data_IF_899907179381
#
_entry.id   IF_899907179381
#
_cell.length_a   1.000
_cell.length_b   1.000
_cell.length_c   1.000
_cell.angle_alpha   90.00
_cell.angle_beta   90.00
_cell.angle_gamma   90.00
#
_symmetry.space_group_name_H-M   'P 1'
#
loop_
_entity.id
_entity.type
_entity.pdbx_description
1 polymer ?
#
# COMPACT_ATOMS: atom_id res chain seq x y z
N UNK A 1 -26.54 -84.65 -26.10
CA UNK A 1 -25.96 -84.46 -25.20
C UNK A 1 -26.32 -83.07 -24.68
N UNK A 2 -27.01 -82.49 -23.94
CA UNK A 2 -27.78 -81.30 -23.75
C UNK A 2 -26.96 -80.74 -21.80
N UNK A 3 -25.85 -79.90 -22.25
CA UNK A 3 -25.27 -79.31 -21.09
C UNK A 3 -25.97 -78.21 -20.45
N UNK A 4 -27.02 -78.02 -19.19
CA UNK A 4 -27.65 -77.03 -18.79
C UNK A 4 -26.75 -76.57 -18.36
N UNK A 5 -26.52 -74.62 -18.54
CA UNK A 5 -26.10 -73.84 -18.03
C UNK A 5 -26.79 -72.94 -16.95
N UNK A 6 -26.38 -73.42 -15.46
CA UNK A 6 -27.32 -72.46 -14.39
C UNK A 6 -27.18 -70.99 -14.34
N UNK A 7 -27.72 -70.00 -14.47
CA UNK A 7 -27.80 -68.73 -14.43
C UNK A 7 -27.96 -68.45 -12.99
N UNK A 8 -27.26 -68.05 -12.02
CA UNK A 8 -26.83 -67.68 -10.09
C UNK A 8 -27.36 -66.56 -10.31
N UNK A 9 -28.50 -66.12 -10.48
CA UNK A 9 -28.67 -64.45 -10.17
C UNK A 9 -28.23 -64.25 -8.60
N UNK A 10 -26.99 -63.63 -8.70
CA UNK A 10 -27.15 -62.88 -7.73
C UNK A 10 -27.41 -61.49 -7.35
N UNK A 11 -29.15 -62.05 -6.25
CA UNK A 11 -29.86 -60.62 -5.52
C UNK A 11 -28.97 -59.89 -4.53
N UNK A 12 -28.24 -58.59 -5.02
CA UNK A 12 -28.07 -57.53 -4.32
C UNK A 12 -28.83 -56.94 -3.36
N UNK A 13 -28.69 -58.11 -2.13
CA UNK A 13 -29.53 -56.66 -0.87
C UNK A 13 -29.04 -55.20 -0.98
N UNK A 14 -30.17 -54.64 -1.05
CA UNK A 14 -30.60 -52.91 -0.87
C UNK A 14 -29.95 -52.75 1.00
N UNK A 15 -28.93 -52.88 0.54
CA UNK A 15 -28.79 -51.59 2.23
C UNK A 15 -29.82 -51.03 3.01
N UNK A 16 -30.41 -51.16 3.75
CA UNK A 16 -31.64 -50.69 4.32
C UNK A 16 -30.43 -49.43 5.11
N UNK A 17 -30.85 -47.84 4.64
CA UNK A 17 -30.63 -47.21 5.66
C UNK A 17 -30.60 -47.15 6.86
N UNK A 18 -29.57 -47.49 7.91
CA UNK A 18 -29.96 -47.10 9.16
C UNK A 18 -30.12 -45.97 9.55
N UNK A 19 -31.14 -45.62 10.40
CA UNK A 19 -31.83 -44.25 10.80
C UNK A 19 -30.40 -44.18 11.86
N UNK A 20 -29.45 -43.14 11.58
CA UNK A 20 -28.29 -42.34 12.30
C UNK A 20 -29.29 -42.14 14.03
N UNK A 21 -28.85 -42.73 14.60
CA UNK A 21 -29.22 -41.82 16.30
C UNK A 21 -29.05 -40.82 16.03
N UNK A 22 -30.31 -39.93 17.39
CA UNK A 22 -30.36 -38.32 17.30
C UNK A 22 -29.31 -38.09 17.68
N UNK A 23 -27.83 -38.41 18.44
CA UNK A 23 -26.85 -37.83 19.16
C UNK A 23 -25.67 -37.91 17.95
N UNK A 24 -25.88 -39.14 16.99
CA UNK A 24 -25.18 -38.94 15.69
C UNK A 24 -25.37 -37.75 14.60
N UNK A 25 -26.56 -37.60 14.35
CA UNK A 25 -27.20 -36.58 13.60
C UNK A 25 -26.63 -35.09 14.21
N UNK A 26 -26.74 -34.84 15.85
CA UNK A 26 -25.97 -33.53 16.69
C UNK A 26 -24.71 -33.74 16.19
N UNK A 27 -23.69 -34.97 16.44
CA UNK A 27 -22.24 -34.35 16.15
C UNK A 27 -22.19 -34.38 14.98
N UNK A 28 -23.11 -34.68 13.91
CA UNK A 28 -22.64 -34.45 12.34
C UNK A 28 -23.52 -32.86 12.09
N UNK A 29 -24.09 -32.35 13.10
CA UNK A 29 -24.27 -30.65 12.62
C UNK A 29 -23.50 -30.19 13.30
N UNK A 30 -22.97 -30.55 14.25
CA UNK A 30 -22.06 -29.74 14.94
C UNK A 30 -20.67 -29.72 14.57
N UNK A 31 -20.15 -30.80 13.67
CA UNK A 31 -19.15 -30.80 12.72
C UNK A 31 -19.42 -30.06 11.37
N UNK A 32 -20.43 -29.88 10.79
CA UNK A 32 -21.14 -28.88 9.60
C UNK A 32 -20.61 -27.20 10.27
N UNK A 33 -21.28 -27.02 11.73
CA UNK A 33 -21.51 -26.07 11.87
C UNK A 33 -19.84 -25.45 12.15
N UNK A 34 -19.07 -26.36 13.10
CA UNK A 34 -17.39 -25.91 13.15
C UNK A 34 -16.78 -26.09 11.60
N UNK A 35 -17.10 -26.46 11.19
CA UNK A 35 -16.58 -26.49 9.78
C UNK A 35 -16.68 -25.26 9.05
N UNK A 36 -17.95 -24.76 8.97
CA UNK A 36 -18.45 -23.16 8.33
C UNK A 36 -18.14 -22.22 9.02
N UNK A 37 -17.69 -22.19 10.52
CA UNK A 37 -16.93 -21.52 11.01
C UNK A 37 -16.44 -21.39 10.80
N UNK A 38 -14.90 -21.83 10.80
CA UNK A 38 -13.36 -22.14 10.35
C UNK A 38 -13.49 -21.36 8.99
N UNK A 39 -14.54 -22.07 7.58
CA UNK A 39 -14.33 -21.44 6.46
C UNK A 39 -14.63 -20.29 6.27
N UNK A 40 -15.61 -19.60 7.07
CA UNK A 40 -15.96 -17.94 7.30
C UNK A 40 -14.73 -17.48 7.70
N UNK A 41 -13.94 -17.37 8.65
CA UNK A 41 -12.39 -17.33 9.21
C UNK A 41 -11.70 -17.18 7.91
N UNK A 42 -11.23 -18.60 7.80
CA UNK A 42 -10.51 -18.25 6.15
C UNK A 42 -10.93 -17.24 4.95
N UNK A 43 -12.31 -17.32 4.69
CA UNK A 43 -12.45 -16.00 3.79
C UNK A 43 -12.35 -14.83 4.13
N UNK A 44 -12.34 -14.35 5.54
CA UNK A 44 -12.60 -13.35 6.01
C UNK A 44 -10.74 -12.52 6.48
N UNK A 45 -10.26 -13.98 6.37
CA UNK A 45 -8.58 -13.63 6.56
C UNK A 45 -8.17 -13.15 5.04
N UNK A 46 -7.83 -14.34 4.32
CA UNK A 46 -7.91 -13.66 2.97
C UNK A 46 -8.18 -12.96 2.43
N UNK A 47 -9.65 -12.10 2.88
CA UNK A 47 -10.06 -11.00 2.28
C UNK A 47 -9.59 -9.65 2.78
N UNK A 48 -9.19 -9.49 3.95
CA UNK A 48 -8.00 -8.41 4.53
C UNK A 48 -6.73 -8.57 4.23
N UNK A 49 -6.82 -9.68 3.73
CA UNK A 49 -4.95 -9.82 3.67
C UNK A 49 -5.08 -9.03 2.09
N UNK A 50 -5.66 -9.31 1.11
CA UNK A 50 -6.00 -8.58 -0.31
C UNK A 50 -6.42 -7.47 -0.24
N UNK A 51 -7.03 -6.93 0.81
CA UNK A 51 -7.28 -5.25 1.27
C UNK A 51 -6.11 -4.82 1.42
N UNK A 52 -5.13 -5.14 2.43
CA UNK A 52 -3.75 -4.39 2.45
C UNK A 52 -2.76 -4.83 1.22
N UNK A 53 -2.77 -5.71 0.73
CA UNK A 53 -1.62 -5.63 -0.57
C UNK A 53 -2.54 -4.60 -0.94
N UNK A 54 -3.93 -4.62 -2.18
CA UNK A 54 -4.48 -3.33 -2.58
C UNK A 54 -3.88 -2.16 -2.50
N UNK A 55 -4.23 -1.95 -1.09
CA UNK A 55 -3.81 -0.64 -0.04
C UNK A 55 -2.71 -0.12 -0.29
N UNK A 56 -1.59 -1.27 -0.17
CA UNK A 56 0.01 -1.05 -0.16
C UNK A 56 0.10 -0.61 -1.81
N UNK A 57 -0.11 -1.03 -2.53
CA UNK A 57 0.11 -0.70 -3.97
C UNK A 57 -0.45 0.24 -4.29
N UNK A 58 -1.82 1.17 -4.23
CA UNK A 58 -1.91 2.45 -4.03
C UNK A 58 -1.02 3.30 -3.98
N UNK A 59 -0.78 3.15 -2.35
CA UNK A 59 0.61 3.76 -1.54
C UNK A 59 1.31 3.94 -2.38
N UNK A 60 1.72 2.57 -2.72
CA UNK A 60 3.53 2.79 -3.73
C UNK A 60 2.99 3.57 -4.26
N UNK A 61 2.10 3.41 -5.84
CA UNK A 61 1.98 4.47 -6.87
C UNK A 61 1.61 5.93 -6.80
N UNK A 62 1.10 6.21 -5.37
CA UNK A 62 0.99 7.42 -5.02
C UNK A 62 2.21 8.07 -3.90
N UNK A 63 3.06 7.18 -3.63
CA UNK A 63 4.99 7.88 -3.61
C UNK A 63 5.59 7.88 -4.72
N UNK A 64 5.24 7.03 -5.67
CA UNK A 64 6.24 7.11 -6.59
C UNK A 64 5.66 8.41 -7.88
N UNK A 65 4.54 8.74 -7.83
CA UNK A 65 4.27 9.72 -8.71
C UNK A 65 4.74 11.29 -7.55
N UNK A 66 4.29 11.05 -6.17
CA UNK A 66 5.34 12.55 -5.50
C UNK A 66 6.59 12.28 -5.50
N UNK A 67 7.54 11.24 -5.79
CA UNK A 67 9.07 11.24 -6.02
C UNK A 67 8.92 11.56 -7.64
N UNK A 68 8.76 11.15 -8.60
CA UNK A 68 9.07 11.84 -10.00
C UNK A 68 8.67 13.18 -9.66
N UNK A 69 7.54 13.68 -9.24
CA UNK A 69 6.83 15.29 -8.96
C UNK A 69 7.93 16.02 -8.39
N UNK A 70 8.48 15.61 -7.21
CA UNK A 70 9.52 16.74 -6.55
C UNK A 70 10.92 16.49 -7.26
N UNK A 71 11.68 15.53 -8.17
CA UNK A 71 12.73 14.58 -8.75
C UNK A 71 12.46 15.62 -10.06
N UNK A 72 11.23 15.90 -10.18
CA UNK A 72 11.15 16.97 -11.66
C UNK A 72 11.10 18.35 -11.11
N UNK A 73 10.90 18.87 -10.07
CA UNK A 73 10.79 20.12 -10.04
C UNK A 73 12.28 20.86 -9.34
N UNK A 74 12.82 19.89 -9.51
CA UNK A 74 14.58 20.26 -8.98
C UNK A 74 15.03 20.41 -10.18
N UNK A 75 14.74 20.55 -11.87
CA UNK A 75 14.87 20.49 -12.98
C UNK A 75 14.01 21.43 -13.18
N UNK A 76 12.76 21.50 -13.37
CA UNK A 76 11.64 22.41 -14.04
C UNK A 76 11.26 23.44 -12.88
N UNK A 77 11.90 23.38 -11.69
CA UNK A 77 10.95 24.54 -10.22
C UNK A 77 10.87 25.89 -11.00
N UNK A 78 12.35 26.44 -11.69
CA UNK A 78 12.21 27.73 -11.90
C UNK A 78 11.00 28.22 -12.81
N UNK A 79 11.11 27.09 -14.05
CA UNK A 79 10.24 27.28 -15.38
C UNK A 79 8.68 27.48 -14.15
N UNK A 80 8.18 26.11 -13.41
CA UNK A 80 7.35 25.88 -13.14
C UNK A 80 6.62 27.32 -12.28
N UNK A 81 7.13 27.57 -11.26
CA UNK A 81 6.55 28.55 -10.39
C UNK A 81 6.33 30.05 -11.45
N UNK A 82 6.74 29.98 -12.47
CA UNK A 82 6.33 30.79 -13.80
C UNK A 82 4.96 30.92 -14.03
N UNK A 83 4.60 29.54 -14.64
CA UNK A 83 3.36 28.97 -14.44
C UNK A 83 2.42 28.99 -13.85
N UNK A 84 2.48 28.89 -12.95
CA UNK A 84 1.83 28.71 -12.09
C UNK A 84 0.85 29.56 -11.45
N UNK A 85 1.65 31.15 -11.73
CA UNK A 85 0.91 32.48 -11.84
C UNK A 85 0.04 32.32 -12.83
N UNK A 86 0.37 31.96 -13.83
CA UNK A 86 -0.91 31.90 -15.33
C UNK A 86 -1.59 30.91 -15.17
N UNK A 87 -3.53 30.42 -15.20
CA UNK A 87 -3.54 29.33 -15.34
C UNK A 87 -4.15 28.39 -16.39
N UNK A 88 -4.19 29.54 -17.81
CA UNK A 88 -3.55 28.90 -19.22
C UNK A 88 -2.26 27.86 -19.19
N UNK A 89 -1.21 27.95 -18.47
CA UNK A 89 0.19 27.54 -18.79
C UNK A 89 0.26 26.21 -18.50
N UNK A 90 0.77 25.39 -19.36
CA UNK A 90 0.79 23.85 -18.94
C UNK A 90 2.20 23.94 -18.18
N UNK A 91 2.03 23.51 -17.30
CA UNK A 91 4.00 22.84 -16.41
C UNK A 91 4.40 21.69 -17.10
N UNK A 92 5.79 22.52 -17.03
CA UNK A 92 7.02 21.36 -17.71
C UNK A 92 7.03 20.87 -16.30
N UNK A 93 6.66 20.19 -15.70
CA UNK A 93 6.83 18.88 -14.85
C UNK A 93 6.50 17.91 -15.28
N UNK A 94 7.45 16.77 -15.23
CA UNK A 94 6.81 15.32 -16.03
C UNK A 94 5.56 14.86 -15.32
N UNK A 95 5.19 15.10 -14.40
CA UNK A 95 3.44 14.91 -13.71
C UNK A 95 2.37 15.75 -13.80
N UNK A 96 3.11 16.62 -14.70
CA UNK A 96 1.55 17.72 -15.49
C UNK A 96 1.67 18.59 -14.00
N UNK A 97 0.56 19.33 -14.23
CA UNK A 97 0.41 20.44 -13.27
C UNK A 97 0.11 20.12 -11.65
N UNK A 98 -0.40 19.10 -11.42
CA UNK A 98 -1.18 18.40 -10.65
C UNK A 98 1.00 18.65 -9.52
N UNK A 99 1.65 17.81 -10.39
CA UNK A 99 2.80 17.94 -9.99
C UNK A 99 3.63 18.75 -9.62
N UNK A 100 3.47 19.50 -10.30
CA UNK A 100 4.20 20.66 -10.20
C UNK A 100 3.35 21.84 -9.02
N UNK A 101 2.35 21.48 -8.62
CA UNK A 101 1.44 22.16 -7.37
C UNK A 101 1.96 21.19 -6.28
N UNK A 102 2.13 20.16 -6.31
CA UNK A 102 2.41 19.03 -5.07
C UNK A 102 3.99 19.53 -4.54
N UNK A 103 4.54 19.64 -5.72
CA UNK A 103 5.91 19.21 -5.59
C UNK A 103 6.60 21.03 -4.96
N UNK A 104 5.67 22.06 -5.83
CA UNK A 104 6.22 23.21 -5.20
C UNK A 104 5.76 23.41 -3.39
N UNK A 105 4.19 23.20 -3.39
CA UNK A 105 3.73 22.94 -1.46
C UNK A 105 4.96 22.15 -0.97
N UNK A 106 5.57 21.01 -1.22
CA UNK A 106 6.29 20.46 -0.57
C UNK A 106 7.73 21.34 -0.44
N UNK A 107 8.24 21.67 -1.36
CA UNK A 107 9.61 22.03 -1.27
C UNK A 107 9.01 23.65 -0.49
N UNK A 108 8.48 24.59 -0.95
CA UNK A 108 8.33 25.83 -0.58
C UNK A 108 8.08 26.45 0.26
N UNK A 109 6.93 25.58 0.92
CA UNK A 109 5.86 26.11 2.00
C UNK A 109 5.76 24.61 2.85
N UNK A 110 6.60 23.98 2.67
CA UNK A 110 6.85 22.82 3.73
C UNK A 110 8.42 22.89 4.63
N UNK A 111 8.64 21.58 4.04
CA UNK A 111 10.47 21.52 4.49
C UNK A 111 11.39 21.90 3.48
N UNK A 112 11.46 22.49 2.33
CA UNK A 112 12.13 22.19 1.66
C UNK A 112 12.36 21.32 0.72
N UNK A 113 14.04 21.42 0.80
CA UNK A 113 14.73 19.76 0.28
C UNK A 113 14.09 18.30 0.89
N UNK A 114 14.26 18.74 2.18
CA UNK A 114 13.88 17.24 3.03
C UNK A 114 12.39 17.00 3.01
N UNK A 115 11.46 17.38 2.37
CA UNK A 115 9.86 17.03 1.74
C UNK A 115 10.51 15.64 1.28
N UNK A 116 11.51 15.36 0.56
CA UNK A 116 11.73 13.86 -0.26
C UNK A 116 11.94 12.54 0.71
N UNK A 117 11.88 12.96 2.16
CA UNK A 117 11.44 11.93 3.40
C UNK A 117 10.40 11.02 3.02
N UNK A 118 9.12 12.27 2.98
CA UNK A 118 7.65 12.31 3.37
C UNK A 118 7.95 11.15 2.04
N UNK A 119 7.61 11.36 0.40
CA UNK A 119 7.20 10.28 0.03
C UNK A 119 7.90 8.60 0.55
N UNK A 120 9.60 9.07 0.88
CA UNK A 120 9.95 7.68 0.92
C UNK A 120 10.05 6.51 2.21
N UNK A 121 8.71 7.54 3.62
CA UNK A 121 8.39 6.92 4.62
C UNK A 121 6.97 6.22 3.80
N UNK A 122 6.49 6.92 2.65
CA UNK A 122 5.22 6.05 1.95
C UNK A 122 5.30 5.39 1.57
N UNK A 123 6.32 4.97 0.61
CA UNK A 123 6.98 3.71 0.05
C UNK A 123 7.01 2.42 1.44
N UNK A 124 7.92 2.81 2.71
CA UNK A 124 8.35 1.64 3.40
C UNK A 124 7.13 1.56 4.28
N UNK A 125 6.03 2.66 4.24
CA UNK A 125 4.78 2.59 5.11
C UNK A 125 4.03 1.07 4.14
N UNK A 126 3.71 1.58 2.92
CA UNK A 126 3.38 0.43 1.90
C UNK A 126 3.86 -0.71 2.11
N UNK A 127 5.00 -1.06 1.97
CA UNK A 127 5.82 -2.38 1.90
C UNK A 127 5.33 -3.07 3.40
N UNK A 128 5.38 -2.16 4.70
CA UNK A 128 4.80 -2.37 5.90
C UNK A 128 3.19 -3.54 5.68
N UNK A 129 2.68 -2.18 5.07
CA UNK A 129 1.04 -2.95 5.07
C UNK A 129 1.27 -3.84 4.65
N UNK A 130 1.78 -4.12 3.13
CA UNK A 130 1.73 -5.55 2.33
C UNK A 130 2.48 -6.90 3.17
N UNK A 131 3.17 -6.17 4.53
CA UNK A 131 3.71 -7.93 5.10
C UNK A 131 4.87 -8.25 4.44
N UNK A 132 5.31 -7.65 3.62
CA UNK A 132 7.01 -8.22 3.00
C UNK A 132 7.43 -7.91 4.19
N UNK A 133 7.86 -6.79 4.54
CA UNK A 133 8.79 -6.70 5.78
C UNK A 133 8.02 -6.41 7.37
N UNK A 134 8.57 -7.18 8.31
CA UNK A 134 8.42 -6.70 9.71
C UNK A 134 9.25 -5.89 10.42
N UNK A 135 9.10 -4.45 10.11
CA UNK A 135 9.84 -3.36 10.92
C UNK A 135 8.91 -2.97 12.00
N UNK A 136 9.00 -2.37 13.08
CA UNK A 136 8.23 -1.55 13.88
C UNK A 136 7.96 -0.18 12.89
N UNK A 137 7.37 0.17 12.43
CA UNK A 137 6.60 1.40 11.84
C UNK A 137 7.10 2.61 12.69
N UNK A 138 6.09 2.32 13.65
CA UNK A 138 6.48 3.38 14.73
C UNK A 138 7.74 3.65 14.92
N UNK A 139 8.55 3.52 15.38
CA UNK A 139 10.20 3.69 15.77
C UNK A 139 10.81 4.05 14.11
N UNK A 140 10.57 3.35 13.52
CA UNK A 140 11.13 4.11 12.16
C UNK A 140 10.29 5.47 11.51
N UNK A 141 8.85 5.41 11.69
CA UNK A 141 8.65 6.68 11.26
C UNK A 141 8.48 8.03 12.16
N UNK A 142 8.89 8.11 13.53
CA UNK A 142 9.64 8.92 14.45
C UNK A 142 11.08 8.97 14.27
N UNK A 143 11.73 7.95 13.90
CA UNK A 143 13.08 8.42 13.22
C UNK A 143 13.12 9.09 11.83
N UNK A 144 12.32 8.71 11.00
CA UNK A 144 12.43 9.89 10.03
C UNK A 144 11.66 11.43 9.74
N UNK A 145 10.84 11.08 10.59
CA UNK A 145 10.25 12.72 11.60
C UNK A 145 11.31 13.82 12.01
N UNK A 146 12.14 12.87 12.80
CA UNK A 146 12.84 13.76 13.03
C UNK A 146 14.50 14.42 12.34
N UNK A 147 14.60 13.25 11.73
CA UNK A 147 15.89 13.69 10.93
C UNK A 147 15.11 14.27 9.77
N UNK A 148 13.99 14.36 9.37
CA UNK A 148 13.26 15.03 8.41
C UNK A 148 13.74 16.91 9.03
N UNK A 149 13.16 17.07 10.37
CA UNK A 149 12.99 18.64 10.66
C UNK A 149 14.45 19.16 11.00
N UNK A 150 15.49 17.85 11.44
CA UNK A 150 16.75 18.31 11.82
C UNK A 150 17.37 18.54 10.54
N UNK A 151 17.46 18.09 9.20
CA UNK A 151 17.48 18.31 8.20
C UNK A 151 17.73 19.90 7.48
N UNK A 152 16.13 19.88 7.90
CA UNK A 152 15.07 21.58 7.12
C UNK A 152 15.99 22.55 8.01
N UNK A 153 16.23 22.38 9.50
CA UNK A 153 16.80 23.36 10.48
C UNK A 153 18.35 23.67 9.93
N UNK A 154 18.70 22.16 9.73
CA UNK A 154 20.33 22.57 9.29
C UNK A 154 20.38 22.85 7.98
N UNK A 155 19.73 22.97 6.84
CA UNK A 155 19.95 23.56 5.41
C UNK A 155 19.28 24.85 5.43
N UNK A 156 18.13 25.56 6.34
CA UNK A 156 17.79 26.49 6.66
C UNK A 156 19.11 27.42 7.48
N UNK A 157 19.47 27.03 8.23
CA UNK A 157 20.85 27.71 8.88
C UNK A 157 21.87 27.99 7.88
N UNK A 158 22.11 26.81 6.94
CA UNK A 158 23.35 26.91 5.79
C UNK A 158 22.59 27.90 4.96
N UNK A 159 21.84 27.68 4.46
CA UNK A 159 21.55 28.99 3.57
C UNK A 159 21.36 30.60 3.72
N UNK A 160 21.39 30.51 5.40
CA UNK A 160 21.38 31.88 5.83
C UNK A 160 22.34 32.26 6.19
N UNK A 161 23.56 31.26 6.39
CA UNK A 161 24.97 31.44 6.54
C UNK A 161 25.68 32.05 5.19
N UNK A 162 25.51 31.63 3.96
CA UNK A 162 26.08 31.32 2.99
C UNK A 162 25.31 32.45 1.96
N UNK A 163 26.14 33.75 1.70
CA UNK A 163 25.32 35.03 0.86
C UNK A 163 25.45 34.38 -0.16
N UNK A 164 24.45 34.12 -0.85
CA UNK A 164 24.40 33.21 -2.84
C UNK A 164 23.69 32.07 -2.88
N UNK A 165 23.10 31.37 -1.84
CA UNK A 165 22.29 30.41 -1.99
C UNK A 165 20.61 30.72 -1.57
N UNK A 166 20.59 32.06 -1.52
CA UNK A 166 19.23 32.86 -1.03
C UNK A 166 18.76 32.98 -2.67
N UNK A 167 19.50 33.07 -3.86
CA UNK A 167 19.43 33.26 -5.24
C UNK A 167 18.84 31.62 -5.90
N UNK A 168 18.47 31.07 -5.46
CA UNK A 168 18.26 29.76 -5.95
C UNK A 168 16.55 29.54 -5.82
N UNK A 169 16.63 29.57 -6.71
CA UNK A 169 14.42 29.61 -7.10
C UNK A 169 14.38 27.86 -5.95
N UNK A 170 14.83 27.43 -5.17
CA UNK A 170 14.44 25.58 -4.66
C UNK A 170 15.18 26.43 -3.06
N UNK A 171 14.05 26.46 -1.76
CA UNK A 171 13.74 26.75 -0.64
C UNK A 171 14.49 25.06 -0.19
N UNK A 172 15.72 25.66 0.16
CA UNK A 172 16.50 24.76 0.92
C UNK A 172 15.87 24.06 2.18
N UNK A 173 15.64 25.00 3.02
CA UNK A 173 14.58 24.72 4.47
C UNK A 173 13.27 24.62 4.49
N UNK A 174 12.81 24.92 3.67
CA UNK A 174 11.51 25.81 3.98
C UNK A 174 10.74 26.76 3.87
N UNK A 175 9.88 27.21 4.33
CA UNK A 175 9.69 29.14 4.94
C UNK A 175 9.67 28.69 5.93
#
# INVERSE_FOLDING_TARGET
MATKAQNKTTKKKKAVPQKKTLKERFAALKRTLEHKEDFGDEMDMTRKENIRFIVGVVLCLVSSFIILSLVSHLFTGAEDQKIISNPDAIATNWMGNWGAEISQYMIMEMFGLPSIFIPIMLVVTSIIIMRIYEIRLHKWFLNCMVLMIWFSAALSYISMTLPGLEATHISLGGA
#
